data_IF_192700604536
#
_entry.id   IF_192700604536
#
_cell.length_a   1.000
_cell.length_b   1.000
_cell.length_c   1.000
_cell.angle_alpha   90.00
_cell.angle_beta   90.00
_cell.angle_gamma   90.00
#
_symmetry.space_group_name_H-M   'P 1'
#
loop_
_entity.id
_entity.type
_entity.pdbx_description
1 polymer ?
#
# COMPACT_ATOMS: atom_id res chain seq x y z
N UNK A 1 7.18 24.66 -23.39
CA UNK A 1 7.53 23.36 -22.79
C UNK A 1 6.39 22.19 -22.16
N UNK A 2 5.53 22.45 -22.10
CA UNK A 2 3.88 21.32 -22.20
C UNK A 2 4.04 20.36 -23.56
N UNK A 3 4.57 21.29 -24.42
CA UNK A 3 5.21 20.30 -26.03
C UNK A 3 5.64 19.09 -25.68
N UNK A 4 6.86 18.69 -24.84
CA UNK A 4 7.53 17.80 -24.61
C UNK A 4 6.57 16.53 -23.86
N UNK A 5 5.75 16.91 -23.32
CA UNK A 5 5.04 15.37 -22.29
C UNK A 5 4.46 14.77 -23.75
N UNK A 6 3.34 16.01 -24.33
CA UNK A 6 2.56 15.41 -25.37
C UNK A 6 3.59 14.27 -26.64
N UNK A 7 4.50 14.84 -27.38
CA UNK A 7 5.32 13.82 -27.93
C UNK A 7 5.79 12.91 -27.50
N UNK A 8 5.81 12.40 -25.93
CA UNK A 8 5.31 11.45 -25.51
C UNK A 8 4.45 10.66 -25.16
N UNK A 9 3.54 10.94 -24.89
CA UNK A 9 2.18 10.35 -24.63
C UNK A 9 2.16 9.94 -26.49
N UNK A 10 1.97 10.66 -26.94
CA UNK A 10 1.63 10.31 -28.78
C UNK A 10 2.89 8.89 -28.66
N UNK A 11 3.83 9.07 -28.73
CA UNK A 11 5.07 8.03 -28.92
C UNK A 11 4.26 6.79 -27.88
N UNK A 12 3.90 6.83 -27.02
CA UNK A 12 3.54 5.60 -25.78
C UNK A 12 2.48 5.46 -26.21
N UNK A 13 1.35 5.72 -26.90
CA UNK A 13 -0.15 5.24 -27.36
C UNK A 13 0.12 4.68 -28.62
N UNK A 14 1.19 5.11 -29.88
CA UNK A 14 1.69 4.22 -30.70
C UNK A 14 2.50 3.05 -30.59
N UNK A 15 3.22 2.90 -29.53
CA UNK A 15 3.40 1.41 -29.31
C UNK A 15 2.75 0.26 -28.70
N UNK A 16 1.05 0.76 -28.50
CA UNK A 16 0.22 -0.19 -28.03
C UNK A 16 -0.16 -0.50 -26.74
N UNK A 17 0.85 0.46 -25.96
CA UNK A 17 0.84 0.03 -24.41
C UNK A 17 -0.62 1.00 -23.72
N UNK A 18 -1.27 0.64 -23.03
CA UNK A 18 -2.35 1.88 -22.58
C UNK A 18 -1.10 2.43 -21.32
N UNK A 19 -1.05 3.32 -21.83
CA UNK A 19 0.24 4.59 -20.16
C UNK A 19 -0.80 6.00 -20.19
N UNK A 20 -0.78 5.58 -18.90
CA UNK A 20 -1.34 6.69 -18.11
C UNK A 20 -2.71 7.23 -18.31
N UNK A 21 -3.45 6.26 -17.95
CA UNK A 21 -4.71 6.68 -17.27
C UNK A 21 -4.19 7.66 -16.14
N UNK A 22 -4.26 8.95 -15.68
CA UNK A 22 -4.40 9.44 -14.57
C UNK A 22 -4.76 8.69 -13.44
N UNK A 23 -4.65 7.80 -13.05
CA UNK A 23 -5.23 7.74 -11.89
C UNK A 23 -5.09 9.03 -11.58
N UNK A 24 -6.20 9.53 -11.28
CA UNK A 24 -7.18 10.43 -10.56
C UNK A 24 -7.09 9.41 -9.09
N UNK A 25 -5.98 9.62 -8.37
CA UNK A 25 -5.81 9.15 -6.70
C UNK A 25 -6.81 10.54 -6.80
N UNK A 26 -8.49 9.70 -6.85
CA UNK A 26 -9.52 10.82 -5.72
C UNK A 26 -9.10 10.65 -4.31
N UNK A 27 -7.92 10.92 -3.94
CA UNK A 27 -6.86 11.23 -3.07
C UNK A 27 -5.94 11.70 -2.74
N UNK A 28 -5.99 13.16 -2.53
CA UNK A 28 -4.68 13.56 -1.88
C UNK A 28 -3.71 12.92 -1.35
N UNK A 29 -2.16 13.37 -2.29
CA UNK A 29 -1.39 12.32 -1.86
C UNK A 29 -0.85 12.59 -0.60
N UNK A 30 -0.92 13.91 -0.07
CA UNK A 30 -0.64 14.40 1.17
C UNK A 30 -1.20 13.75 2.59
N UNK A 31 -2.32 13.62 2.18
CA UNK A 31 -3.52 12.76 3.53
C UNK A 31 -3.19 11.20 4.04
N UNK A 32 -2.86 10.20 2.80
CA UNK A 32 -2.62 9.35 2.59
C UNK A 32 -1.02 8.26 2.84
N UNK A 33 -0.54 9.85 2.46
CA UNK A 33 1.39 9.81 2.59
C UNK A 33 1.92 9.47 4.19
N UNK A 34 1.63 10.11 5.04
CA UNK A 34 2.03 10.39 6.65
C UNK A 34 1.24 9.48 7.49
N UNK A 35 0.20 8.59 7.07
CA UNK A 35 -0.33 7.58 7.85
C UNK A 35 0.29 6.72 7.89
N UNK A 36 0.67 6.35 9.37
CA UNK A 36 1.05 4.85 9.80
C UNK A 36 0.06 4.15 9.95
N UNK A 37 0.56 3.04 9.42
CA UNK A 37 -0.72 1.48 9.71
C UNK A 37 0.16 0.47 10.02
N UNK A 38 -0.67 0.10 11.33
CA UNK A 38 0.11 -1.18 11.94
C UNK A 38 -0.45 -2.91 11.64
N UNK A 39 0.14 -3.70 11.71
CA UNK A 39 -0.66 -5.22 11.78
C UNK A 39 -1.20 -5.19 12.82
N UNK A 40 -2.44 -5.82 12.30
CA UNK A 40 -3.49 -6.33 13.44
C UNK A 40 -3.01 -7.81 13.73
N UNK A 41 -3.18 -8.25 14.75
CA UNK A 41 -3.05 -9.69 15.63
C UNK A 41 -1.47 -9.70 16.57
N UNK A 42 -1.56 -10.73 17.24
CA UNK A 42 -0.33 -10.68 18.73
C UNK A 42 0.25 -11.39 18.03
N UNK A 43 0.93 -12.03 17.02
CA UNK A 43 1.66 -13.08 16.17
C UNK A 43 3.04 -11.95 15.54
N UNK A 44 2.53 -10.65 14.81
CA UNK A 44 3.14 -10.11 14.44
C UNK A 44 3.06 -8.80 14.97
N UNK A 45 3.84 -7.50 14.76
CA UNK A 45 4.08 -5.92 14.80
C UNK A 45 4.58 -5.37 13.88
N UNK A 46 4.24 -5.11 13.36
CA UNK A 46 4.66 -4.09 11.71
C UNK A 46 4.43 -2.53 11.50
N UNK A 47 4.72 -1.93 11.53
CA UNK A 47 4.28 -0.29 11.03
C UNK A 47 4.78 -0.50 9.48
N UNK A 48 3.54 0.20 8.86
CA UNK A 48 3.24 0.39 7.20
C UNK A 48 3.19 1.86 6.95
N UNK A 49 3.58 2.48 5.42
CA UNK A 49 3.10 3.03 5.20
C UNK A 49 2.48 3.15 3.40
N UNK A 50 1.31 3.39 3.21
CA UNK A 50 0.84 3.62 1.75
C UNK A 50 1.34 4.12 1.23
N UNK A 51 1.83 3.80 -0.31
CA UNK A 51 2.48 4.60 -1.50
C UNK A 51 1.68 4.37 -2.47
N UNK A 52 2.16 5.58 -3.78
CA UNK A 52 1.42 5.32 -4.75
C UNK A 52 1.30 4.07 -5.94
N UNK A 53 2.43 3.09 -5.71
CA UNK A 53 2.67 1.91 -5.98
C UNK A 53 2.58 0.70 -5.22
N UNK A 54 1.87 1.03 -4.04
CA UNK A 54 1.74 -0.33 -2.83
C UNK A 54 1.74 0.27 -1.50
N UNK A 55 2.97 -0.66 -0.80
CA UNK A 55 3.43 -0.04 0.48
C UNK A 55 4.59 -0.57 1.08
N UNK A 56 5.25 0.28 2.37
CA UNK A 56 6.42 0.02 2.73
C UNK A 56 6.59 -0.28 3.84
N UNK A 57 6.81 -1.33 4.41
CA UNK A 57 6.85 -1.87 5.61
C UNK A 57 8.40 -1.22 6.24
N UNK A 58 8.27 -0.78 7.59
CA UNK A 58 9.39 -0.05 8.03
C UNK A 58 10.25 -1.09 8.81
N UNK A 59 11.56 -0.75 8.52
CA UNK A 59 12.57 -1.52 9.58
C UNK A 59 12.01 -1.09 10.98
N UNK A 60 12.30 -2.75 11.90
CA UNK A 60 12.46 -3.19 13.12
C UNK A 60 10.79 -3.42 12.85
N UNK A 61 9.73 -3.74 12.03
CA UNK A 61 8.82 -4.58 12.04
C UNK A 61 8.79 -5.77 12.21
N UNK A 62 8.30 -6.44 12.94
CA UNK A 62 8.73 -7.78 14.08
C UNK A 62 7.43 -8.61 13.09
N UNK A 63 7.88 -9.68 12.33
CA UNK A 63 7.36 -10.47 11.75
C UNK A 63 6.97 -11.66 12.39
N UNK A 64 5.52 -12.46 12.19
CA UNK A 64 5.46 -13.70 12.78
C UNK A 64 6.20 -15.03 12.02
N UNK A 65 7.20 -15.64 13.12
CA UNK A 65 8.39 -16.24 13.10
C UNK A 65 7.47 -17.52 12.32
N UNK A 66 6.70 -18.07 12.75
CA UNK A 66 5.96 -19.51 11.32
C UNK A 66 5.43 -18.68 10.42
N UNK A 67 5.37 -19.31 9.32
CA UNK A 67 4.82 -19.37 7.65
C UNK A 67 3.48 -20.42 8.11
N UNK A 68 2.17 -20.50 7.95
CA UNK A 68 1.17 -21.11 8.07
C UNK A 68 1.31 -22.78 6.53
N UNK A 69 0.96 -23.39 7.22
CA UNK A 69 0.50 -24.91 6.02
C UNK A 69 -0.07 -24.17 4.94
N UNK A 70 -1.09 -23.53 5.17
CA UNK A 70 -1.75 -22.54 4.20
C UNK A 70 -1.76 -22.10 3.53
N UNK A 71 -0.39 -20.68 4.14
CA UNK A 71 -0.06 -19.57 3.21
C UNK A 71 0.15 -19.94 1.91
N UNK A 72 -0.66 -18.75 0.95
CA UNK A 72 -0.01 -19.08 -0.60
C UNK A 72 0.97 -19.06 -0.89
N UNK A 73 1.69 -19.89 -2.12
CA UNK A 73 2.94 -20.10 -2.37
C UNK A 73 3.97 -18.36 -2.57
N UNK A 74 2.79 -17.44 -3.13
CA UNK A 74 3.77 -16.15 -2.90
C UNK A 74 4.39 -15.11 -1.88
N UNK A 75 3.87 -15.93 -0.48
CA UNK A 75 4.18 -15.51 0.77
C UNK A 75 5.29 -15.96 1.12
N UNK A 76 5.33 -17.75 0.61
CA UNK A 76 6.68 -18.18 1.11
C UNK A 76 7.92 -17.54 0.12
N UNK A 77 7.37 -17.49 -1.05
CA UNK A 77 8.34 -16.93 -1.63
C UNK A 77 9.19 -15.15 -1.54
N UNK A 78 8.08 -14.55 -1.11
CA UNK A 78 8.32 -13.48 -0.38
C UNK A 78 9.23 -13.71 0.89
N UNK A 79 8.42 -14.15 1.79
CA UNK A 79 10.37 -14.61 2.79
C UNK A 79 11.50 -15.14 2.50
N UNK A 80 11.30 -15.87 1.38
CA UNK A 80 12.70 -16.66 0.61
C UNK A 80 13.56 -15.05 0.38
N UNK A 81 12.91 -14.51 -0.46
CA UNK A 81 13.08 -12.73 -1.46
C UNK A 81 14.11 -12.15 -0.38
N UNK A 82 13.30 -12.02 0.50
CA UNK A 82 13.54 -11.08 1.51
C UNK A 82 14.18 -11.35 3.07
N UNK A 83 14.52 -12.95 3.11
CA UNK A 83 15.45 -13.52 4.56
C UNK A 83 16.66 -12.95 4.83
N UNK A 84 17.35 -12.68 3.87
CA UNK A 84 18.26 -11.41 4.30
C UNK A 84 18.33 -10.37 5.18
N UNK A 85 17.29 -9.67 4.91
CA UNK A 85 16.64 -8.66 5.29
C UNK A 85 15.68 -8.45 6.85
N UNK A 86 15.59 -9.92 7.11
CA UNK A 86 15.37 -10.92 8.46
C UNK A 86 16.03 -11.13 9.59
N UNK A 87 16.44 -10.55 10.94
CA UNK A 87 17.60 -10.98 11.87
C UNK A 87 16.90 -12.38 12.53
N UNK A 88 17.74 -12.66 13.61
CA UNK A 88 17.14 -13.83 13.84
C UNK A 88 15.74 -13.78 15.00
N UNK A 89 16.04 -12.20 15.56
CA UNK A 89 14.53 -12.19 16.13
C UNK A 89 13.43 -11.99 15.12
N UNK A 90 12.89 -12.27 14.16
CA UNK A 90 12.62 -12.16 13.12
C UNK A 90 11.98 -10.71 12.94
N UNK A 91 13.08 -9.85 13.26
CA UNK A 91 12.65 -8.07 12.98
C UNK A 91 12.96 -8.12 11.53
N UNK A 92 12.59 -6.84 10.76
CA UNK A 92 12.93 -6.12 9.57
C UNK A 92 14.44 -5.47 9.80
N UNK A 93 15.23 -5.83 8.95
CA UNK A 93 16.87 -4.79 9.38
C UNK A 93 16.71 -3.73 8.71
N UNK A 94 15.74 -3.82 7.36
CA UNK A 94 15.24 -2.55 6.87
C UNK A 94 14.68 -2.03 6.31
N UNK A 95 13.73 -0.97 5.77
CA UNK A 95 12.10 -0.63 4.86
C UNK A 95 12.39 -1.87 3.55
N UNK A 96 10.97 -2.05 3.41
CA UNK A 96 10.45 -2.99 2.63
C UNK A 96 9.34 -2.79 2.01
N UNK A 97 9.39 -2.37 0.24
CA UNK A 97 8.37 -2.22 -0.25
C UNK A 97 7.69 -3.20 -1.09
N UNK A 98 6.12 -3.69 -0.85
CA UNK A 98 5.75 -4.59 -1.74
C UNK A 98 4.37 -4.01 -2.78
N UNK A 99 4.38 -4.56 -3.41
CA UNK A 99 3.40 -3.82 -4.68
C UNK A 99 1.78 -3.64 -3.88
N UNK A 100 2.11 -4.48 -3.30
CA UNK A 100 0.15 -3.90 -2.57
C UNK A 100 0.11 -4.63 -0.88
N UNK A 101 -0.93 -3.90 -0.04
CA UNK A 101 -0.93 -4.29 0.97
C UNK A 101 -1.23 -5.66 1.58
N UNK A 102 -1.94 -6.77 0.84
CA UNK A 102 -2.43 -7.70 1.02
C UNK A 102 -0.82 -8.66 1.04
N UNK A 103 0.36 -8.50 0.16
CA UNK A 103 1.21 -8.99 -0.04
C UNK A 103 2.46 -8.60 1.23
N UNK A 104 2.12 -7.40 1.82
CA UNK A 104 3.38 -7.05 2.76
C UNK A 104 2.18 -7.74 4.12
N UNK A 105 0.94 -7.63 4.08
CA UNK A 105 -0.01 -8.61 5.12
C UNK A 105 0.54 -9.91 5.53
N UNK A 106 0.80 -10.77 4.08
CA UNK A 106 0.60 -12.22 3.79
C UNK A 106 2.26 -12.53 4.46
N UNK A 107 3.41 -11.68 3.77
CA UNK A 107 4.72 -11.20 4.53
C UNK A 107 4.96 -11.47 5.84
N UNK A 108 4.56 -10.07 6.72
CA UNK A 108 4.36 -10.16 8.14
C UNK A 108 3.68 -10.95 8.51
N UNK A 109 2.34 -11.73 8.46
CA UNK A 109 1.77 -12.63 9.92
C UNK A 109 1.85 -14.43 8.89
N UNK A 110 2.69 -14.34 7.96
CA UNK A 110 3.21 -15.66 7.40
C UNK A 110 1.63 -16.29 7.06
N UNK A 111 0.73 -15.88 6.28
CA UNK A 111 -0.50 -16.40 6.16
C UNK A 111 -1.14 -15.86 5.00
N UNK A 112 -2.56 -16.48 4.52
CA UNK A 112 -3.02 -15.64 3.63
C UNK A 112 -4.24 -14.57 4.22
N UNK A 113 -3.67 -13.51 3.94
CA UNK A 113 -4.14 -12.03 5.04
C UNK A 113 -4.97 -11.29 3.81
N UNK A 114 -5.94 -10.23 4.33
CA UNK A 114 -6.67 -9.58 3.91
C UNK A 114 -5.76 -8.22 4.08
N UNK A 115 -5.18 -7.79 3.44
CA UNK A 115 -4.61 -5.89 3.83
C UNK A 115 -5.22 -5.07 3.91
N UNK A 116 -6.68 -4.92 3.08
CA UNK A 116 -7.44 -3.65 4.08
C UNK A 116 -8.09 -4.10 5.57
N UNK A 117 -7.69 -5.13 5.81
CA UNK A 117 -8.44 -5.55 7.47
C UNK A 117 -7.11 -5.37 8.09
N UNK A 118 -6.23 -6.31 7.47
CA UNK A 118 -5.31 -6.44 8.33
C UNK A 118 -4.32 -5.11 8.68
N UNK A 119 -4.11 -4.30 7.85
CA UNK A 119 -3.59 -2.83 7.96
C UNK A 119 -4.40 -2.43 8.96
N UNK A 120 -4.22 -1.49 10.03
CA UNK A 120 -5.17 -0.82 11.07
C UNK A 120 -4.51 0.80 11.16
N UNK A 121 -5.09 1.96 11.49
CA UNK A 121 -4.79 2.85 12.10
C UNK A 121 -4.57 3.01 13.51
N UNK A 122 -3.58 4.08 14.23
CA UNK A 122 -3.67 4.20 15.81
C UNK A 122 -5.26 3.87 16.28
N UNK A 123 -5.80 4.45 15.80
CA UNK A 123 -7.46 4.54 16.25
C UNK A 123 -8.07 2.80 16.01
N UNK A 124 -7.50 2.07 15.55
CA UNK A 124 -8.20 0.86 15.23
C UNK A 124 -8.79 0.69 13.87
N UNK A 125 -8.97 2.06 13.18
CA UNK A 125 -10.04 1.84 12.02
C UNK A 125 -8.71 1.19 10.73
N UNK A 126 -9.54 0.38 10.19
CA UNK A 126 -8.56 -0.62 9.35
C UNK A 126 -8.59 0.22 7.69
N UNK A 127 -7.61 -0.37 6.67
CA UNK A 127 -7.08 0.51 5.91
C UNK A 127 -8.15 0.25 4.80
N UNK A 128 -8.79 -0.69 4.70
CA UNK A 128 -10.03 -0.61 3.50
C UNK A 128 -10.95 0.45 4.29
N UNK A 129 -11.45 0.92 5.42
CA UNK A 129 -12.51 2.10 6.29
C UNK A 129 -11.68 2.91 5.86
N UNK A 130 -10.32 3.24 6.24
CA UNK A 130 -9.68 4.52 6.14
C UNK A 130 -9.96 5.22 4.59
N UNK A 131 -9.60 3.79 3.51
CA UNK A 131 -9.58 4.59 1.95
C UNK A 131 -10.68 4.92 1.56
N UNK A 132 -12.34 4.44 2.40
CA UNK A 132 -13.41 4.89 1.73
C UNK A 132 -13.65 6.17 2.86
N UNK A 133 -13.24 6.22 3.70
CA UNK A 133 -13.40 7.91 4.42
C UNK A 133 -12.79 8.80 3.47
N UNK A 134 -11.38 8.91 3.39
CA UNK A 134 -11.09 9.83 2.48
C UNK A 134 -11.41 9.86 1.29
N UNK A 135 -11.63 8.92 0.56
CA UNK A 135 -12.18 8.89 -0.73
C UNK A 135 -13.63 9.95 -0.75
N UNK A 136 -14.62 9.10 0.82
CA UNK A 136 -15.91 10.32 0.68
C UNK A 136 -15.58 11.54 0.91
N UNK A 137 -14.81 12.03 1.96
CA UNK A 137 -14.35 12.92 2.48
C UNK A 137 -13.88 14.43 0.95
N UNK A 138 -13.26 13.65 0.14
CA UNK A 138 -12.90 14.84 -0.91
C UNK A 138 -13.85 15.05 -2.17
N UNK A 139 -15.02 13.47 -2.32
CA UNK A 139 -16.22 13.78 -3.34
C UNK A 139 -17.16 15.10 -2.77
N UNK A 140 -17.14 15.05 -1.40
CA UNK A 140 -17.91 16.46 -0.81
C UNK A 140 -17.22 17.29 -0.38
N UNK A 141 -15.89 17.73 -0.87
CA UNK A 141 -15.32 18.86 -1.15
C UNK A 141 -15.48 19.26 -2.69
N UNK A 142 -15.13 18.44 -3.35
CA UNK A 142 -15.38 18.99 -5.29
C UNK A 142 -16.59 19.11 -5.32
N UNK A 143 -17.59 18.92 -5.02
CA UNK A 143 -19.05 19.05 -4.99
C UNK A 143 -19.15 19.78 -4.93
N UNK A 144 -18.90 20.88 -3.90
CA UNK A 144 -18.77 22.17 -3.17
C UNK A 144 -18.12 23.20 -4.16
N UNK A 145 -17.16 23.03 -5.24
CA UNK A 145 -16.07 24.24 -5.90
C UNK A 145 -16.84 23.58 -6.79
N UNK A 146 -17.69 22.84 -7.22
CA UNK A 146 -18.14 22.78 -8.46
C UNK A 146 -19.15 24.02 -9.12
N UNK A 147 -20.75 24.19 -8.34
CA UNK A 147 -21.38 25.01 -8.08
C UNK A 147 -21.37 26.65 -8.11
N UNK A 148 -20.15 26.99 -8.18
CA UNK A 148 -20.10 28.89 -8.29
C UNK A 148 -19.37 29.31 -9.72
N UNK A 149 -20.03 28.49 -11.20
CA UNK A 149 -19.97 28.89 -12.12
C UNK A 149 -21.58 28.92 -12.93
N UNK A 150 -22.10 29.41 -12.47
CA UNK A 150 -23.49 29.79 -13.54
C UNK A 150 -24.08 31.34 -12.73
#
# INVERSE_FOLDING_TARGET
MEDFIDFIRLVVRALGRKVFEPMVSRVPESSIKDQIFHSKGKKASALAKITDDGIVVLKGSQLAEEVTRSAPKQVIKLREKYKEFIDNAFALTKDVRFTSPSAAAGFIGGASLNGNDYWVTDEGVTLGQYLEKVTHSEISQAEIIGTKDN
#
